data_IF_713355573861
#
_entry.id   IF_713355573861
#
_cell.length_a   1.000
_cell.length_b   1.000
_cell.length_c   1.000
_cell.angle_alpha   90.00
_cell.angle_beta   90.00
_cell.angle_gamma   90.00
#
_symmetry.space_group_name_H-M   'P 1'
#
loop_
_entity.id
_entity.type
_entity.pdbx_description
1 polymer ?
#
# COMPACT_ATOMS: atom_id res chain seq x y z
N UNK A 1 -10.05 6.83 -24.88
CA UNK A 1 -11.32 7.05 -24.23
C UNK A 1 -11.69 7.88 -23.34
N UNK A 2 -13.31 7.89 -23.62
CA UNK A 2 -13.81 8.90 -22.18
C UNK A 2 -13.02 9.71 -21.37
N UNK A 3 -12.59 8.13 -20.41
CA UNK A 3 -11.92 8.48 -19.41
C UNK A 3 -10.68 9.77 -19.39
N UNK A 4 -9.84 9.82 -20.31
CA UNK A 4 -8.80 10.37 -20.80
C UNK A 4 -9.22 11.94 -21.70
N UNK A 5 -10.41 11.97 -21.94
CA UNK A 5 -10.88 13.37 -22.25
C UNK A 5 -11.65 13.48 -21.14
N UNK A 6 -12.36 13.31 -20.31
CA UNK A 6 -12.01 13.87 -18.74
C UNK A 6 -11.72 13.82 -17.75
N UNK A 7 -10.19 13.37 -17.88
CA UNK A 7 -9.20 13.51 -16.43
C UNK A 7 -8.35 14.66 -17.59
N UNK A 8 -8.17 14.99 -18.46
CA UNK A 8 -7.65 16.24 -19.25
C UNK A 8 -8.43 17.50 -18.88
N UNK A 9 -9.89 17.63 -19.20
CA UNK A 9 -10.48 18.41 -19.23
C UNK A 9 -10.62 18.94 -17.22
N UNK A 10 -10.23 18.28 -16.72
CA UNK A 10 -10.50 18.62 -15.23
C UNK A 10 -9.46 18.61 -14.44
N UNK A 11 -8.33 18.73 -15.30
CA UNK A 11 -6.88 18.84 -15.17
C UNK A 11 -6.67 17.54 -13.70
N UNK A 12 -7.71 16.57 -13.75
CA UNK A 12 -7.70 15.24 -13.06
C UNK A 12 -6.32 14.53 -13.33
N UNK A 13 -5.10 14.72 -12.58
CA UNK A 13 -4.34 13.80 -12.92
C UNK A 13 -4.38 12.27 -12.94
N UNK A 14 -5.22 11.75 -14.17
CA UNK A 14 -5.35 10.00 -14.31
C UNK A 14 -3.76 9.61 -13.58
N UNK A 15 -3.90 8.45 -12.93
CA UNK A 15 -3.09 7.40 -12.15
C UNK A 15 -2.86 7.21 -12.64
N UNK A 16 -2.11 7.28 -13.73
CA UNK A 16 -1.04 6.68 -15.46
C UNK A 16 0.19 7.30 -15.17
N UNK A 17 0.52 8.06 -13.87
CA UNK A 17 1.96 8.95 -14.03
C UNK A 17 3.08 8.02 -13.70
N UNK A 18 2.54 7.46 -12.48
CA UNK A 18 3.76 6.21 -11.93
C UNK A 18 3.83 4.71 -12.51
N UNK A 19 2.83 4.92 -13.14
CA UNK A 19 2.42 3.34 -14.00
C UNK A 19 3.25 3.84 -15.83
N UNK A 20 3.28 4.63 -15.80
CA UNK A 20 3.90 5.22 -17.27
C UNK A 20 5.10 5.62 -16.85
N UNK A 21 5.57 5.95 -16.13
CA UNK A 21 6.98 6.19 -15.71
C UNK A 21 8.17 5.43 -15.39
N UNK A 22 7.22 4.08 -14.97
CA UNK A 22 8.47 3.10 -14.68
C UNK A 22 8.35 2.15 -15.92
N UNK A 23 7.38 2.57 -16.88
CA UNK A 23 7.24 1.48 -18.37
C UNK A 23 7.59 -0.17 -18.42
N UNK A 24 7.56 -0.90 -16.97
CA UNK A 24 8.62 -1.94 -16.95
C UNK A 24 7.33 -2.86 -16.51
N UNK A 25 6.46 -3.45 -17.16
CA UNK A 25 5.10 -3.74 -16.06
C UNK A 25 4.32 -3.16 -15.30
N UNK A 26 3.64 -3.65 -14.69
CA UNK A 26 2.82 -2.92 -13.75
C UNK A 26 3.49 -2.46 -12.69
N UNK A 27 4.61 -2.09 -12.48
CA UNK A 27 4.95 -1.48 -11.66
C UNK A 27 5.06 -0.17 -10.98
N UNK A 28 4.76 0.04 -9.34
CA UNK A 28 4.37 1.42 -8.90
C UNK A 28 2.79 1.65 -8.97
N UNK A 29 2.07 0.26 -8.91
CA UNK A 29 0.89 0.17 -8.79
C UNK A 29 0.58 0.38 -7.01
N UNK A 30 0.87 -0.45 -5.96
CA UNK A 30 0.76 -0.10 -5.01
C UNK A 30 0.90 1.52 -4.33
N UNK A 31 2.32 2.28 -4.97
CA UNK A 31 2.28 3.31 -4.28
C UNK A 31 0.97 4.23 -4.78
N UNK A 32 0.89 4.32 -6.10
CA UNK A 32 -0.37 4.94 -6.86
C UNK A 32 -1.79 4.87 -6.54
N UNK A 33 -1.95 3.30 -6.10
CA UNK A 33 -3.21 2.91 -5.26
C UNK A 33 -3.22 3.76 -4.01
N UNK A 34 -2.37 3.69 -2.96
CA UNK A 34 -1.70 4.30 -1.91
C UNK A 34 -2.17 5.95 -1.91
N UNK A 35 -1.80 5.93 -2.96
CA UNK A 35 -1.64 7.41 -3.12
C UNK A 35 -2.78 8.15 -3.04
N UNK A 36 -3.47 7.36 -4.36
CA UNK A 36 -5.43 7.86 -4.63
C UNK A 36 -6.55 7.84 -3.40
N UNK A 37 -6.00 6.63 -2.57
CA UNK A 37 -7.00 6.92 -1.24
C UNK A 37 -6.63 7.53 -0.37
N UNK A 38 -5.44 7.98 -0.15
CA UNK A 38 -4.59 9.06 0.51
C UNK A 38 -5.12 10.42 0.55
N UNK A 39 -5.09 10.92 -1.06
CA UNK A 39 -5.95 11.87 -1.28
C UNK A 39 -7.42 11.83 -1.16
N UNK A 40 -8.06 10.70 -1.50
CA UNK A 40 -9.81 10.61 -1.45
C UNK A 40 -10.03 10.74 0.39
N UNK A 41 -9.08 10.03 1.05
CA UNK A 41 -9.61 10.30 2.64
C UNK A 41 -8.98 11.75 2.98
N UNK A 42 -8.05 12.65 2.76
CA UNK A 42 -8.15 13.95 2.71
C UNK A 42 -8.90 14.75 2.15
N UNK A 43 -10.06 14.16 1.27
CA UNK A 43 -10.83 15.10 0.87
C UNK A 43 -12.10 14.82 1.20
N UNK A 44 -12.16 14.20 2.42
CA UNK A 44 -13.71 13.42 3.42
C UNK A 44 -13.92 12.12 2.68
N UNK A 45 -13.73 11.60 1.60
CA UNK A 45 -14.02 10.13 0.88
C UNK A 45 -13.69 9.34 1.53
N UNK A 46 -14.10 8.25 2.35
CA UNK A 46 -13.80 7.03 3.06
C UNK A 46 -13.58 6.01 1.91
N UNK A 47 -12.11 5.65 0.92
CA UNK A 47 -12.45 4.03 0.10
C UNK A 47 -11.42 3.24 1.41
N UNK A 48 -12.07 2.33 1.54
CA UNK A 48 -11.37 1.17 2.47
C UNK A 48 -10.32 0.06 1.45
N UNK A 49 -10.58 0.63 0.39
CA UNK A 49 -10.13 -0.01 -0.63
C UNK A 49 -8.03 0.02 -0.26
N UNK A 50 -7.14 -1.19 0.04
CA UNK A 50 -6.33 -0.95 -0.19
C UNK A 50 -5.75 0.03 1.86
N UNK A 51 -6.05 -0.11 2.30
CA UNK A 51 -5.88 0.62 3.78
C UNK A 51 -4.47 0.39 4.20
N UNK A 52 -3.67 -0.69 4.38
CA UNK A 52 -2.21 -0.77 4.39
C UNK A 52 -1.61 0.31 3.22
N UNK A 53 -2.02 0.48 2.31
CA UNK A 53 -1.03 1.21 1.84
C UNK A 53 -1.38 2.35 1.54
N UNK A 54 -2.59 2.93 2.01
CA UNK A 54 -3.25 4.20 2.49
C UNK A 54 -2.47 4.61 4.05
N UNK A 55 -2.16 3.82 4.88
CA UNK A 55 -1.62 3.95 6.18
C UNK A 55 -0.48 3.97 5.88
N UNK A 56 0.49 3.88 4.68
CA UNK A 56 2.05 3.67 4.12
C UNK A 56 2.12 5.34 3.90
N UNK A 57 1.29 5.35 3.24
CA UNK A 57 0.71 7.17 2.58
C UNK A 57 0.61 8.20 4.17
N UNK A 58 0.32 7.88 4.90
CA UNK A 58 -0.17 8.75 6.48
C UNK A 58 1.32 8.48 6.87
N UNK A 59 2.16 7.13 6.86
CA UNK A 59 3.42 7.56 7.80
C UNK A 59 4.42 8.17 7.13
N UNK A 60 4.55 8.16 5.89
CA UNK A 60 5.13 8.95 4.59
C UNK A 60 5.18 10.73 4.85
N UNK A 61 3.52 10.98 5.01
CA UNK A 61 3.32 12.46 5.23
C UNK A 61 3.74 12.88 6.91
N UNK A 62 3.69 12.30 7.97
CA UNK A 62 4.46 12.13 9.34
C UNK A 62 5.94 12.65 8.92
N UNK A 63 6.84 11.34 7.97
CA UNK A 63 8.21 11.61 7.46
C UNK A 63 8.41 12.72 6.94
N UNK A 64 8.17 13.10 5.86
CA UNK A 64 8.52 13.85 4.63
C UNK A 64 7.55 15.18 4.60
N UNK A 65 6.17 15.03 5.34
CA UNK A 65 5.36 16.21 4.88
C UNK A 65 4.53 15.76 3.75
N UNK A 66 3.09 16.28 4.25
CA UNK A 66 2.27 16.37 3.15
C UNK A 66 2.19 16.54 1.73
N UNK A 67 3.19 17.86 1.37
CA UNK A 67 3.50 18.66 0.13
C UNK A 67 4.45 17.69 -0.53
N UNK A 68 5.21 17.04 0.03
CA UNK A 68 6.27 16.00 -0.75
C UNK A 68 5.44 14.79 -1.30
N UNK A 69 5.06 14.50 -0.08
CA UNK A 69 3.68 13.12 -0.37
C UNK A 69 2.96 13.54 -1.67
N UNK A 70 1.81 14.40 -1.71
CA UNK A 70 1.02 14.97 -3.02
C UNK A 70 2.37 15.05 -4.12
N UNK A 71 3.71 15.49 -4.03
CA UNK A 71 4.63 15.49 -5.27
C UNK A 71 5.07 14.05 -5.58
N UNK A 72 4.61 12.90 -4.94
CA UNK A 72 4.84 12.07 -5.30
C UNK A 72 4.17 11.50 -6.47
N UNK A 73 2.96 11.91 -6.52
CA UNK A 73 1.71 11.42 -7.73
C UNK A 73 2.35 12.35 -8.90
N UNK A 74 2.89 13.46 -8.79
CA UNK A 74 2.73 14.61 -9.57
C UNK A 74 4.73 13.95 -10.62
N UNK A 75 4.18 14.14 -12.08
CA UNK A 75 5.39 13.81 -13.01
C UNK A 75 6.02 12.98 -13.02
N UNK A 76 7.49 12.78 -13.18
CA UNK A 76 8.77 12.15 -13.57
C UNK A 76 9.27 11.29 -12.13
N UNK A 77 8.43 10.21 -11.92
CA UNK A 77 8.51 9.65 -10.16
C UNK A 77 10.25 8.58 -10.29
N UNK A 78 10.69 8.07 -11.12
CA UNK A 78 11.83 8.15 -11.51
C UNK A 78 12.94 9.22 -10.49
N UNK A 79 12.79 10.02 -11.38
CA UNK A 79 13.14 11.25 -10.85
C UNK A 79 12.70 11.59 -9.05
N UNK A 80 11.55 11.72 -9.03
CA UNK A 80 10.95 12.55 -7.84
C UNK A 80 10.92 11.58 -6.67
N UNK A 81 10.76 10.26 -6.90
CA UNK A 81 10.61 9.43 -5.60
C UNK A 81 12.30 9.22 -4.93
N UNK A 82 13.53 9.04 -5.58
CA UNK A 82 14.48 9.48 -4.89
C UNK A 82 15.09 10.60 -4.35
N UNK A 83 14.46 12.26 -4.69
CA UNK A 83 14.53 13.45 -4.49
C UNK A 83 13.57 13.29 -3.16
N UNK A 84 11.96 13.35 -3.35
CA UNK A 84 11.60 13.10 -2.31
C UNK A 84 11.65 12.75 -1.12
N UNK A 85 11.82 10.69 -1.06
CA UNK A 85 11.88 10.30 -0.24
C UNK A 85 13.64 10.25 0.38
N UNK A 86 14.38 11.01 -0.73
CA UNK A 86 16.09 10.82 -0.35
C UNK A 86 16.24 9.31 0.10
N UNK A 87 15.64 8.56 -1.01
CA UNK A 87 16.41 7.17 -0.83
C UNK A 87 17.29 6.98 -2.18
N UNK A 88 18.17 6.39 -2.03
CA UNK A 88 18.88 5.72 -3.17
C UNK A 88 18.28 4.65 -3.89
N UNK A 89 19.38 4.29 -5.48
CA UNK A 89 18.29 3.46 -6.18
C UNK A 89 17.78 2.48 -5.74
N UNK A 90 18.68 1.45 -4.91
CA UNK A 90 17.90 0.24 -4.55
C UNK A 90 16.98 0.17 -3.25
N UNK A 91 17.54 0.89 -2.08
CA UNK A 91 16.10 1.62 -1.30
C UNK A 91 14.58 1.88 -2.28
N UNK A 92 14.55 2.68 -3.18
CA UNK A 92 13.40 2.92 -4.08
C UNK A 92 12.56 1.99 -4.66
N UNK A 93 13.92 1.24 -5.39
CA UNK A 93 13.72 -0.03 -6.26
C UNK A 93 12.69 -0.94 -4.62
N UNK A 94 13.10 -1.46 -4.07
CA UNK A 94 12.59 -2.14 -2.86
C UNK A 94 11.34 -1.61 -2.62
N UNK A 95 11.13 -0.15 -1.48
CA UNK A 95 10.07 0.02 -1.64
C UNK A 95 9.00 0.58 -2.99
N UNK A 96 9.43 0.50 -3.74
CA UNK A 96 8.35 0.28 -4.70
C UNK A 96 8.12 -1.56 -5.23
N UNK A 97 8.82 -2.42 -5.02
CA UNK A 97 8.44 -3.75 -5.33
C UNK A 97 7.60 -4.30 -3.70
N UNK A 98 7.74 -3.74 -2.70
CA UNK A 98 7.34 -4.02 -1.61
C UNK A 98 5.65 -3.50 -1.68
N UNK A 99 5.68 -1.98 -2.01
CA UNK A 99 4.27 -1.63 -2.37
C UNK A 99 3.79 -2.10 -3.10
N UNK A 100 4.06 -2.59 -4.07
CA UNK A 100 3.37 -3.15 -5.52
C UNK A 100 3.18 -4.88 -5.13
N UNK A 101 4.29 -5.69 -3.92
CA UNK A 101 3.47 -6.79 -3.76
C UNK A 101 2.50 -6.87 -2.47
N UNK A 102 2.31 -5.69 -1.79
CA UNK A 102 1.00 -5.68 -0.79
C UNK A 102 -0.22 -4.92 -2.16
N UNK A 103 0.02 -4.41 -2.89
CA UNK A 103 -1.03 -3.89 -3.90
C UNK A 103 -1.57 -5.16 -4.43
N UNK A 104 -0.67 -6.10 -5.09
CA UNK A 104 -1.13 -7.65 -5.88
C UNK A 104 -1.67 -8.63 -5.04
N UNK A 105 -1.04 -8.79 -3.74
CA UNK A 105 -1.53 -9.70 -2.62
C UNK A 105 -2.63 -9.30 -2.11
N UNK A 106 -3.26 -8.11 -1.65
CA UNK A 106 -4.25 -7.51 -1.49
C UNK A 106 -5.53 -7.92 -2.35
N UNK A 107 -5.51 -8.03 -3.97
CA UNK A 107 -5.94 -8.09 -4.70
C UNK A 107 -6.65 -9.71 -4.74
N UNK A 108 -4.90 -10.06 -4.93
CA UNK A 108 -5.08 -11.65 -4.83
C UNK A 108 -6.10 -12.16 -3.32
N UNK A 109 -5.55 -11.71 -2.37
CA UNK A 109 -6.78 -11.95 -0.95
C UNK A 109 -8.30 -11.50 -1.17
N UNK A 110 -8.80 -10.81 -1.91
CA UNK A 110 -9.40 -10.17 -2.18
C UNK A 110 -10.57 -11.18 -3.23
N UNK A 111 -9.50 -11.37 -4.40
CA UNK A 111 -10.29 -12.89 -5.30
C UNK A 111 -10.37 -13.95 -4.88
N UNK A 112 -9.24 -14.42 -3.37
CA UNK A 112 -9.46 -16.04 -2.96
C UNK A 112 -11.02 -15.78 -1.53
N UNK A 113 -10.99 -14.41 -1.19
CA UNK A 113 -12.72 -14.30 -0.05
C UNK A 113 -13.86 -14.49 -0.73
N UNK A 114 -13.68 -13.95 -1.99
CA UNK A 114 -14.90 -13.95 -3.33
C UNK A 114 -14.99 -15.47 -3.40
N UNK A 115 -13.97 -15.94 -3.54
CA UNK A 115 -14.09 -17.44 -4.41
C UNK A 115 -14.61 -18.33 -3.14
N UNK A 116 -14.08 -18.43 -1.62
CA UNK A 116 -14.44 -18.71 -0.39
C UNK A 116 -16.08 -18.91 -0.48
N UNK A 117 -16.59 -17.53 -0.70
CA UNK A 117 -17.60 -16.73 -0.16
C UNK A 117 -18.89 -18.13 -1.29
N UNK A 118 -18.14 -18.14 -2.00
CA UNK A 118 -19.31 -18.49 -3.69
C UNK A 118 -19.22 -20.07 -3.42
N UNK A 119 -18.25 -20.80 -3.13
CA UNK A 119 -17.87 -22.33 -2.83
C UNK A 119 -18.61 -22.70 -1.19
N UNK A 120 -19.05 -21.65 -0.40
CA UNK A 120 -19.60 -21.67 0.87
C UNK A 120 -21.41 -21.84 0.53
N UNK A 121 -22.06 -21.37 -0.75
CA UNK A 121 -23.19 -21.45 -1.31
C UNK A 121 -23.54 -22.73 -1.99
N UNK A 122 -22.21 -23.61 -2.28
CA UNK A 122 -22.42 -24.96 -2.65
C UNK A 122 -21.97 -26.28 -1.50
N UNK A 123 -23.19 -26.92 -0.93
CA UNK A 123 -22.69 -28.16 0.08
C UNK A 123 -21.86 -29.23 -0.57
N UNK A 124 -21.28 -29.47 -1.47
CA UNK A 124 -19.71 -30.28 -2.09
C UNK A 124 -18.39 -29.74 -2.01
N UNK A 125 -18.22 -28.75 -1.21
CA UNK A 125 -16.85 -28.50 -1.76
C UNK A 125 -15.93 -27.70 -0.50
N UNK A 126 -15.88 -29.31 0.74
CA UNK A 126 -15.11 -28.56 1.97
C UNK A 126 -14.16 -28.63 1.83
N UNK A 127 -13.25 -29.66 0.70
CA UNK A 127 -11.81 -29.84 0.97
C UNK A 127 -11.06 -28.60 0.18
N UNK A 128 -12.27 -28.33 -1.15
CA UNK A 128 -11.61 -26.92 -1.94
C UNK A 128 -11.92 -25.77 -0.88
N UNK A 129 -12.60 -25.34 -0.21
CA UNK A 129 -12.63 -24.41 0.53
C UNK A 129 -11.47 -24.37 1.54
N UNK A 130 -11.41 -25.44 2.72
CA UNK A 130 -9.95 -26.13 3.33
C UNK A 130 -9.24 -25.48 2.42
N UNK A 131 -8.71 -25.71 1.36
CA UNK A 131 -7.51 -25.86 0.69
C UNK A 131 -7.72 -23.79 0.13
N UNK A 132 -7.96 -23.08 -0.21
CA UNK A 132 -9.18 -21.73 -0.24
C UNK A 132 -8.31 -21.22 0.98
N UNK A 133 -9.06 -21.16 2.19
CA UNK A 133 -8.74 -20.80 3.32
C UNK A 133 -7.02 -20.88 3.76
N UNK A 134 -6.41 -22.14 4.12
CA UNK A 134 -5.02 -22.29 4.00
C UNK A 134 -4.14 -21.34 2.99
N UNK A 135 -4.29 -20.75 2.42
CA UNK A 135 -3.80 -20.14 1.05
C UNK A 135 -4.16 -18.67 1.67
N UNK A 136 -5.52 -18.46 1.77
CA UNK A 136 -5.87 -16.92 2.50
C UNK A 136 -5.13 -16.75 3.39
N UNK A 137 -4.97 -17.78 4.53
CA UNK A 137 -3.79 -17.38 5.70
C UNK A 137 -2.49 -16.92 5.20
N UNK A 138 -2.11 -18.29 4.53
CA UNK A 138 -0.42 -18.12 4.30
C UNK A 138 -0.36 -17.10 3.53
N UNK A 139 -0.85 -15.96 2.46
CA UNK A 139 -0.90 -15.04 1.85
C UNK A 139 -0.80 -13.84 2.57
N UNK A 140 -2.50 -13.84 3.38
CA UNK A 140 -2.18 -12.85 4.76
C UNK A 140 -1.12 -12.61 5.62
N UNK A 141 -0.52 -13.68 5.51
CA UNK A 141 0.82 -13.58 6.66
C UNK A 141 2.08 -12.91 5.62
N UNK A 142 2.40 -13.24 4.67
CA UNK A 142 3.33 -12.79 3.83
C UNK A 142 2.91 -11.09 3.57
N UNK A 143 1.64 -10.92 3.30
CA UNK A 143 1.25 -9.14 3.18
C UNK A 143 1.48 -8.58 4.46
N UNK A 144 1.18 -9.66 5.74
CA UNK A 144 1.57 -8.49 6.71
C UNK A 144 3.30 -8.34 7.11
N UNK A 145 3.88 -9.20 6.67
CA UNK A 145 5.50 -9.31 6.76
C UNK A 145 6.04 -8.58 5.75
N UNK A 146 5.68 -8.33 4.77
CA UNK A 146 5.71 -7.37 3.76
C UNK A 146 5.64 -5.54 4.09
N UNK A 147 4.82 -5.75 5.01
CA UNK A 147 3.92 -4.20 5.76
C UNK A 147 4.86 -4.36 6.53
N UNK A 148 5.36 -4.73 7.46
CA UNK A 148 5.82 -4.84 8.79
C UNK A 148 7.48 -4.34 7.64
N UNK A 149 8.32 -4.79 7.40
CA UNK A 149 9.60 -4.75 6.07
C UNK A 149 9.50 -2.70 5.40
N UNK A 150 8.26 -3.17 5.27
CA UNK A 150 8.17 -1.50 4.54
C UNK A 150 7.86 -0.24 5.56
N UNK A 151 6.83 -0.75 6.53
CA UNK A 151 7.16 0.44 7.56
C UNK A 151 8.01 0.48 8.60
N UNK A 152 9.29 -0.70 8.76
CA UNK A 152 10.14 -0.47 9.83
C UNK A 152 11.48 0.29 8.44
N UNK A 153 11.45 0.25 7.16
CA UNK A 153 11.66 0.87 6.52
C UNK A 153 11.76 2.27 6.36
N UNK A 154 10.86 2.56 6.54
CA UNK A 154 10.19 4.49 6.80
C UNK A 154 10.72 4.52 7.98
N UNK A 155 10.34 3.84 9.06
CA UNK A 155 10.51 4.34 9.94
C UNK A 155 11.89 4.61 10.65
N UNK A 156 12.89 3.59 10.02
CA UNK A 156 14.38 3.72 10.58
C UNK A 156 15.28 4.89 9.72
N UNK A 157 14.63 5.34 8.67
CA UNK A 157 15.03 6.25 7.86
C UNK A 157 14.43 7.66 8.11
N UNK A 158 13.51 7.79 8.94
CA UNK A 158 12.51 9.11 8.94
C UNK A 158 12.71 9.68 9.83
N UNK A 159 12.53 8.41 11.38
CA UNK A 159 12.54 8.99 12.53
C UNK A 159 13.23 8.88 13.42
N UNK A 160 13.48 9.90 14.34
CA UNK A 160 14.64 9.58 15.38
C UNK A 160 14.39 8.54 16.22
N UNK A 161 16.07 7.97 17.04
CA UNK A 161 15.76 7.38 17.87
C UNK A 161 14.88 7.24 18.89
N UNK A 162 14.27 8.71 19.31
CA UNK A 162 13.16 8.99 20.49
C UNK A 162 11.79 8.49 19.80
N UNK A 163 11.88 8.86 18.91
CA UNK A 163 10.60 8.20 18.24
C UNK A 163 10.54 7.00 18.02
N UNK A 164 11.53 6.05 17.16
CA UNK A 164 11.49 4.60 17.80
C UNK A 164 11.06 4.03 18.77
N UNK A 165 11.48 4.65 20.25
CA UNK A 165 11.75 4.26 21.12
C UNK A 165 9.67 4.46 21.96
N UNK A 166 9.37 5.51 21.36
CA UNK A 166 8.01 5.85 21.78
C UNK A 166 7.40 4.66 21.40
N UNK A 167 7.49 4.82 20.04
CA UNK A 167 6.50 3.44 19.42
C UNK A 167 6.65 2.07 19.66
N UNK A 168 8.05 1.76 19.64
CA UNK A 168 8.47 0.53 20.64
C UNK A 168 7.46 -0.01 21.92
N UNK A 169 7.34 1.45 22.50
CA UNK A 169 7.09 1.18 24.18
C UNK A 169 5.53 0.98 23.54
N UNK A 170 4.84 1.67 22.58
CA UNK A 170 3.30 1.65 22.70
C UNK A 170 2.86 0.21 21.87
N UNK A 171 3.98 -0.23 20.88
CA UNK A 171 3.57 -1.21 20.13
C UNK A 171 3.49 -2.52 21.60
N UNK A 172 4.39 -2.57 22.37
CA UNK A 172 4.41 -3.54 23.49
C UNK A 172 3.47 -3.31 24.38
N UNK A 173 2.80 -2.16 24.95
CA UNK A 173 1.12 -2.06 25.42
C UNK A 173 0.20 -2.82 24.71
N UNK A 174 0.33 -2.29 23.12
CA UNK A 174 -0.84 -2.80 22.19
C UNK A 174 -1.32 -3.95 21.89
N UNK A 175 -0.04 -4.80 22.07
CA UNK A 175 0.27 -6.19 22.23
C UNK A 175 -0.51 -7.07 23.66
N UNK A 176 0.56 -6.48 24.88
CA UNK A 176 -0.21 -6.97 25.83
C UNK A 176 -1.87 -6.49 26.52
N UNK A 177 -2.48 -5.54 25.26
CA UNK A 177 -3.78 -5.29 25.73
C UNK A 177 -4.37 -6.65 25.22
N UNK A 178 -4.19 -6.56 23.76
CA UNK A 178 -4.61 -7.81 22.80
C UNK A 178 -4.77 -9.07 23.60
N UNK A 179 -3.76 -9.82 24.72
CA UNK A 179 -3.75 -10.78 25.35
C UNK A 179 -4.52 -10.55 26.51
N UNK A 180 -5.44 -9.55 26.72
CA UNK A 180 -6.49 -10.01 28.56
C UNK A 180 -7.63 -10.14 27.70
#
# INVERSE_FOLDING_TARGET
TRDKQYCKKHNIVSGSGMYEAYKIGERGRGINEGLTNWICYKAGYCNNTYIELTCLMFELELAIGKEKVMRLGKGDLKRNIPQLLGMNRLECKAFVDETDTIYFNNDSLSHLRVSILNLEKNENNEDRIFYLKEKERELARETEEVIKDTESRIFEKYFSREWKEIFRKQQIKDEAFIKF
#
